data_IF_344936652650
#
_entry.id   IF_344936652650
#
_cell.length_a   1.000
_cell.length_b   1.000
_cell.length_c   1.000
_cell.angle_alpha   90.00
_cell.angle_beta   90.00
_cell.angle_gamma   90.00
#
_symmetry.space_group_name_H-M   'P 1'
#
loop_
_entity.id
_entity.type
_entity.pdbx_description
1 polymer ?
#
# COMPACT_ATOMS: atom_id res chain seq x y z
N UNK A 1 14.25 28.77 16.61
CA UNK A 1 13.73 27.46 15.81
C UNK A 1 12.71 27.49 15.24
N UNK A 2 12.37 26.91 13.99
CA UNK A 2 10.98 27.30 13.66
C UNK A 2 10.17 26.14 14.09
N UNK A 3 8.66 26.95 14.27
CA UNK A 3 7.97 26.31 14.79
C UNK A 3 7.91 24.76 14.90
N UNK A 4 8.39 24.25 15.54
CA UNK A 4 7.86 22.30 15.83
C UNK A 4 6.16 22.29 15.58
N UNK A 5 5.51 22.98 15.29
CA UNK A 5 3.92 22.44 14.69
C UNK A 5 3.63 22.03 13.28
N UNK A 6 2.91 21.27 13.79
CA UNK A 6 2.41 20.40 12.62
C UNK A 6 1.37 21.64 11.59
N UNK A 7 1.95 21.51 10.36
CA UNK A 7 1.22 22.67 9.60
C UNK A 7 -0.22 22.66 8.94
N UNK A 8 -0.85 22.51 10.00
CA UNK A 8 -2.20 21.99 9.82
C UNK A 8 -3.23 23.37 8.57
N UNK A 9 -2.41 24.75 8.46
CA UNK A 9 -3.11 25.38 7.67
C UNK A 9 -2.82 25.16 6.50
N UNK A 10 -1.62 24.32 5.87
CA UNK A 10 -1.45 23.95 4.59
C UNK A 10 -1.78 22.38 4.43
N UNK A 11 -2.05 21.84 5.14
CA UNK A 11 -2.44 20.10 5.06
C UNK A 11 -3.85 20.32 5.17
N UNK A 12 -4.76 21.09 5.84
CA UNK A 12 -5.95 20.76 5.96
C UNK A 12 -6.87 21.32 4.77
N UNK A 13 -6.53 22.52 3.93
CA UNK A 13 -6.67 22.93 3.06
C UNK A 13 -6.61 22.05 1.78
N UNK A 14 -5.33 21.16 1.81
CA UNK A 14 -5.12 20.74 0.46
C UNK A 14 -5.58 19.05 0.36
N UNK A 15 -6.11 19.10 1.70
CA UNK A 15 -6.73 17.83 1.77
C UNK A 15 -8.54 17.84 1.33
N UNK A 16 -8.81 18.92 1.69
CA UNK A 16 -10.34 19.42 1.14
C UNK A 16 -10.56 19.36 0.13
N UNK A 17 -8.96 20.63 -0.87
CA UNK A 17 -8.89 20.39 -2.11
C UNK A 17 -8.99 19.31 -3.17
N UNK A 18 -8.41 18.21 -2.93
CA UNK A 18 -8.27 16.77 -3.02
C UNK A 18 -9.59 16.27 -3.54
N UNK A 19 -10.45 16.02 -2.52
CA UNK A 19 -11.78 15.45 -2.11
C UNK A 19 -12.61 16.49 -2.89
N UNK A 20 -12.62 17.89 -2.91
CA UNK A 20 -13.27 18.33 -4.14
C UNK A 20 -12.89 18.19 -5.68
N UNK A 21 -12.04 17.97 -5.45
CA UNK A 21 -11.48 17.68 -7.16
C UNK A 21 -11.79 16.44 -7.69
N UNK A 22 -11.87 15.51 -6.91
CA UNK A 22 -12.83 14.41 -7.03
C UNK A 22 -14.13 14.13 -7.24
N UNK A 23 -14.49 14.84 -6.54
CA UNK A 23 -15.99 14.83 -6.12
C UNK A 23 -16.17 13.60 -5.48
N UNK A 24 -16.10 13.46 -3.94
CA UNK A 24 -15.46 12.22 -3.28
C UNK A 24 -17.12 11.58 -2.83
N UNK A 25 -17.06 10.49 -3.54
CA UNK A 25 -18.52 9.84 -2.94
C UNK A 25 -18.60 7.95 -2.78
N UNK A 26 -17.69 7.58 -2.06
CA UNK A 26 -16.92 6.30 -2.02
C UNK A 26 -18.88 6.01 -1.66
N UNK A 27 -19.46 5.11 -2.64
CA UNK A 27 -20.61 3.93 -2.35
C UNK A 27 -20.06 2.50 -3.07
N UNK A 28 -18.59 2.02 -2.89
CA UNK A 28 -18.33 1.31 -3.33
C UNK A 28 -18.86 -0.62 -2.85
N UNK A 29 -19.47 -0.43 -1.38
CA UNK A 29 -20.00 -1.29 -0.83
C UNK A 29 -21.09 -0.77 -0.05
N UNK A 30 -22.05 -1.70 0.49
CA UNK A 30 -22.24 -1.92 1.68
C UNK A 30 -21.50 -2.63 2.98
N UNK A 31 -22.21 -1.92 4.14
CA UNK A 31 -21.42 -2.22 5.22
C UNK A 31 -21.08 -3.86 5.28
N UNK A 32 -22.41 -4.45 5.07
CA UNK A 32 -22.50 -5.88 4.80
C UNK A 32 -21.27 -6.79 3.89
N UNK A 33 -21.23 -6.31 2.45
CA UNK A 33 -20.35 -6.20 1.46
C UNK A 33 -18.97 -6.18 1.76
N UNK A 34 -18.24 -4.88 3.09
CA UNK A 34 -17.34 -4.78 3.29
C UNK A 34 -16.74 -5.74 4.25
N UNK A 35 -17.78 -6.02 5.47
CA UNK A 35 -16.85 -6.72 6.42
C UNK A 35 -17.30 -8.08 5.73
N UNK A 36 -17.50 -8.75 4.46
CA UNK A 36 -17.89 -9.88 3.93
C UNK A 36 -16.24 -9.94 3.38
N UNK A 37 -16.12 -9.26 2.36
CA UNK A 37 -14.83 -9.30 1.59
C UNK A 37 -13.32 -9.25 2.72
N UNK A 38 -13.56 -8.36 3.53
CA UNK A 38 -12.69 -7.54 4.19
C UNK A 38 -11.96 -9.45 4.70
N UNK A 39 -13.44 -10.20 5.57
CA UNK A 39 -13.10 -11.33 6.01
C UNK A 39 -12.85 -12.59 5.72
N UNK A 40 -12.87 -12.69 4.60
CA UNK A 40 -12.35 -13.41 3.14
C UNK A 40 -10.99 -13.42 2.88
N UNK A 41 -10.92 -11.81 2.37
CA UNK A 41 -9.45 -11.44 2.00
C UNK A 41 -8.37 -11.86 3.18
N UNK A 42 -8.38 -11.77 4.50
CA UNK A 42 -7.89 -11.61 5.75
C UNK A 42 -7.65 -13.08 6.15
N UNK A 43 -9.01 -13.80 5.78
CA UNK A 43 -9.02 -14.91 6.59
C UNK A 43 -8.29 -16.24 5.47
N UNK A 44 -8.09 -15.44 4.14
CA UNK A 44 -6.95 -16.38 3.43
C UNK A 44 -5.25 -16.21 3.65
N UNK A 45 -5.45 -14.86 3.64
CA UNK A 45 -4.29 -14.45 4.00
C UNK A 45 -3.38 -14.36 5.56
N UNK A 46 -4.00 -14.73 6.25
CA UNK A 46 -3.83 -14.99 7.80
C UNK A 46 -3.61 -16.88 7.64
N UNK A 47 -4.12 -17.45 7.06
CA UNK A 47 -4.06 -19.44 6.86
C UNK A 47 -2.51 -19.40 6.09
N UNK A 48 -2.11 -18.02 5.34
CA UNK A 48 -1.34 -18.04 4.52
C UNK A 48 0.58 -18.03 5.16
N UNK A 49 0.73 -16.74 6.32
CA UNK A 49 1.51 -16.36 6.54
C UNK A 49 1.20 -17.18 8.14
N UNK A 50 0.11 -18.01 8.43
CA UNK A 50 0.64 -18.92 9.58
C UNK A 50 1.01 -20.08 9.41
N UNK A 51 1.41 -20.73 7.79
CA UNK A 51 2.24 -21.45 7.47
C UNK A 51 3.73 -21.66 8.04
N UNK A 52 4.34 -22.76 8.47
CA UNK A 52 5.20 -22.67 9.67
C UNK A 52 6.73 -21.72 8.63
N UNK A 53 6.62 -23.21 7.48
CA UNK A 53 7.76 -22.20 6.77
C UNK A 53 7.82 -20.53 6.56
N UNK A 54 6.85 -19.91 6.04
CA UNK A 54 6.76 -18.23 5.96
C UNK A 54 7.24 -17.71 7.39
N UNK A 55 6.39 -18.28 8.61
CA UNK A 55 7.03 -17.62 9.88
C UNK A 55 8.51 -17.78 10.53
N UNK A 56 9.06 -18.94 9.74
CA UNK A 56 10.49 -19.10 10.16
C UNK A 56 11.01 -18.04 9.21
N UNK A 57 10.98 -18.49 7.89
CA UNK A 57 11.18 -17.43 7.07
C UNK A 57 11.65 -16.12 7.06
N UNK A 58 10.67 -15.69 7.65
CA UNK A 58 10.07 -13.86 7.28
C UNK A 58 11.18 -13.47 8.67
N UNK A 59 11.11 -14.11 9.83
CA UNK A 59 11.66 -14.08 11.49
C UNK A 59 11.01 -12.12 12.05
N UNK A 60 10.18 -12.11 11.72
CA UNK A 60 9.19 -10.88 12.28
C UNK A 60 8.71 -11.01 13.31
N UNK A 61 8.25 -10.20 14.12
CA UNK A 61 7.62 -10.29 15.22
C UNK A 61 6.16 -10.61 14.57
N UNK A 62 5.26 -11.68 15.58
CA UNK A 62 3.67 -11.82 15.30
C UNK A 62 2.87 -10.74 14.90
N UNK A 63 3.23 -9.72 15.56
CA UNK A 63 2.56 -8.87 15.85
C UNK A 63 2.31 -7.80 14.41
N UNK A 64 4.05 -7.46 14.39
CA UNK A 64 4.06 -7.08 12.88
C UNK A 64 3.54 -7.87 11.55
N UNK A 65 3.66 -8.80 11.18
CA UNK A 65 2.97 -9.54 10.04
C UNK A 65 1.49 -9.30 10.44
N UNK A 66 0.76 -9.54 11.78
CA UNK A 66 -0.40 -9.65 11.78
C UNK A 66 -1.22 -7.43 11.08
N UNK A 67 -0.35 -6.91 11.86
CA UNK A 67 -0.46 -5.42 11.61
C UNK A 67 -0.50 -5.17 9.89
N UNK A 68 0.87 -5.94 9.10
CA UNK A 68 1.03 -6.00 7.66
C UNK A 68 -0.34 -6.78 6.92
N UNK A 69 -0.93 -7.72 7.07
CA UNK A 69 -1.97 -8.38 6.84
C UNK A 69 -3.25 -7.18 6.68
N UNK A 70 -3.70 -6.79 8.21
CA UNK A 70 -4.28 -5.82 8.59
C UNK A 70 -4.63 -4.68 7.28
N UNK A 71 -3.33 -3.95 7.40
CA UNK A 71 -3.18 -2.70 6.68
C UNK A 71 -3.57 -3.53 4.86
N UNK A 72 -2.68 -4.67 4.78
CA UNK A 72 -2.61 -5.05 3.19
C UNK A 72 -4.10 -5.04 2.61
N UNK A 73 -5.00 -5.76 3.56
CA UNK A 73 -6.55 -6.20 3.68
C UNK A 73 -7.16 -5.46 3.03
N UNK A 74 -6.91 -4.36 4.13
CA UNK A 74 -7.93 -2.69 3.90
C UNK A 74 -7.70 -2.20 2.96
N UNK A 75 -6.23 -2.02 2.37
CA UNK A 75 -5.80 -1.61 0.99
C UNK A 75 -6.89 -2.33 -0.07
N UNK A 76 -6.17 -3.66 -0.05
CA UNK A 76 -6.57 -4.01 -1.35
C UNK A 76 -8.39 -4.16 -1.43
N UNK A 77 -8.67 -4.41 -0.21
CA UNK A 77 -10.76 -4.60 -0.35
C UNK A 77 -11.60 -3.43 -0.78
N UNK A 78 -10.69 -1.99 -0.36
CA UNK A 78 -11.28 -0.50 -0.32
C UNK A 78 -10.95 -0.15 -2.14
N UNK A 79 -10.09 -0.79 -2.58
CA UNK A 79 -9.45 0.07 -3.85
C UNK A 79 -10.01 -1.07 -5.15
N UNK A 80 -9.74 -2.79 -4.69
CA UNK A 80 -9.55 -3.50 -6.15
C UNK A 80 -11.26 -4.08 -6.21
N UNK A 81 -12.36 -2.85 -5.79
CA UNK A 81 -13.63 -3.51 -6.08
C UNK A 81 -14.40 -4.26 -6.66
N UNK A 82 -13.75 -4.32 -8.00
CA UNK A 82 -14.28 -5.11 -8.66
C UNK A 82 -13.92 -6.48 -9.60
N UNK A 83 -13.01 -6.93 -8.05
CA UNK A 83 -12.26 -8.19 -8.74
C UNK A 83 -12.87 -9.35 -7.61
N UNK A 84 -13.13 -10.44 -8.16
CA UNK A 84 -12.97 -11.59 -7.30
C UNK A 84 -12.90 -12.03 -5.99
N UNK A 85 -12.89 -12.13 -5.12
CA UNK A 85 -12.61 -12.76 -3.89
C UNK A 85 -11.19 -13.17 -3.95
N UNK A 86 -11.07 -14.19 -4.59
CA UNK A 86 -10.03 -15.01 -4.85
C UNK A 86 -8.44 -14.02 -5.17
N UNK A 87 -8.85 -13.58 -5.76
CA UNK A 87 -7.72 -12.18 -5.94
C UNK A 87 -7.05 -11.30 -5.30
N UNK A 88 -8.60 -10.66 -4.55
CA UNK A 88 -8.48 -9.82 -3.58
C UNK A 88 -7.78 -10.36 -2.40
N UNK A 89 -7.55 -12.14 -1.85
CA UNK A 89 -6.79 -12.81 -1.14
C UNK A 89 -5.35 -12.64 -1.70
N UNK A 90 -5.12 -13.10 -2.38
CA UNK A 90 -4.07 -13.27 -3.64
C UNK A 90 -3.04 -11.57 -3.52
N UNK A 91 -3.53 -10.33 -3.48
CA UNK A 91 -3.04 -9.27 -3.62
C UNK A 91 -3.13 -8.81 -1.90
N UNK A 92 -3.93 -9.23 -1.32
CA UNK A 92 -3.73 -9.06 0.16
C UNK A 92 -2.68 -9.73 0.81
N UNK A 93 -2.26 -11.09 0.00
CA UNK A 93 -1.13 -11.46 0.55
C UNK A 93 0.50 -10.59 0.00
N UNK A 94 0.50 -10.15 -1.34
CA UNK A 94 1.17 -9.87 -2.12
C UNK A 94 1.66 -8.30 -1.41
N UNK A 95 0.82 -7.66 -1.17
CA UNK A 95 1.60 -5.80 -0.67
C UNK A 95 1.60 -6.46 1.11
N UNK A 96 1.07 -7.76 1.77
CA UNK A 96 1.16 -7.88 2.85
C UNK A 96 2.82 -8.24 3.18
N UNK A 97 3.58 -8.74 1.77
CA UNK A 97 4.74 -8.72 2.05
C UNK A 97 5.59 -7.50 1.67
N UNK A 98 5.19 -6.77 1.01
CA UNK A 98 5.44 -5.17 0.97
C UNK A 98 5.74 -4.38 2.07
N UNK A 99 4.13 -4.45 2.90
CA UNK A 99 4.47 -3.70 3.84
C UNK A 99 4.93 -4.20 4.75
N UNK A 100 5.52 -5.20 5.02
CA UNK A 100 6.35 -6.91 6.04
C UNK A 100 8.05 -5.58 6.01
N UNK A 101 8.66 -5.39 4.77
CA UNK A 101 9.83 -5.07 4.58
C UNK A 101 9.72 -3.58 4.85
N UNK A 102 8.51 -2.86 4.24
CA UNK A 102 8.60 -0.87 4.36
C UNK A 102 8.31 -0.61 5.96
N UNK A 103 7.71 -1.07 6.87
CA UNK A 103 7.34 -1.10 8.07
C UNK A 103 8.65 -1.55 8.95
N UNK A 104 9.32 -2.53 8.71
CA UNK A 104 10.00 -3.09 9.33
C UNK A 104 11.52 -2.14 9.92
N UNK A 105 11.53 -1.81 10.82
CA UNK A 105 13.03 -1.14 11.58
C UNK A 105 14.18 -1.79 11.22
N UNK A 106 14.92 -1.96 10.03
CA UNK A 106 15.85 -3.00 9.99
C UNK A 106 15.74 -4.02 9.32
N UNK A 107 15.12 -3.83 8.02
CA UNK A 107 14.41 -4.56 6.78
C UNK A 107 14.59 -5.97 7.43
N UNK A 108 14.79 -7.21 6.14
CA UNK A 108 15.70 -8.10 6.34
C UNK A 108 17.01 -8.58 6.37
N UNK A 109 17.06 -7.25 7.67
CA UNK A 109 18.64 -6.92 7.53
C UNK A 109 19.32 -6.52 5.82
N UNK A 110 20.63 -5.93 5.99
CA UNK A 110 21.16 -5.52 4.96
C UNK A 110 21.74 -6.63 3.85
N UNK A 111 20.68 -5.86 2.87
CA UNK A 111 20.28 -7.29 1.65
C UNK A 111 21.64 -7.74 1.00
N UNK A 112 22.75 -6.77 0.99
CA UNK A 112 23.89 -6.88 0.10
C UNK A 112 24.66 -8.38 -0.04
N UNK A 113 25.00 -9.06 0.92
CA UNK A 113 24.92 -11.01 0.46
C UNK A 113 24.37 -11.78 0.01
N UNK A 114 22.79 -11.31 0.53
CA UNK A 114 21.97 -12.15 0.18
C UNK A 114 21.49 -11.73 -1.26
N UNK A 115 22.21 -10.56 -1.99
CA UNK A 115 21.96 -10.24 -3.21
C UNK A 115 22.83 -10.45 -4.43
N UNK A 116 24.05 -10.95 -3.97
CA UNK A 116 25.30 -11.44 -5.01
C UNK A 116 25.11 -11.92 -5.54
N UNK A 117 24.18 -13.29 -5.63
CA UNK A 117 24.07 -14.29 -6.82
C UNK A 117 22.79 -13.80 -7.25
N UNK A 118 21.86 -12.53 -6.98
CA UNK A 118 20.18 -12.49 -8.02
C UNK A 118 19.98 -12.88 -8.35
N UNK A 119 20.63 -12.63 -9.78
CA UNK A 119 20.73 -12.37 -11.36
C UNK A 119 20.52 -14.14 -11.82
N UNK A 120 22.19 -14.29 -11.25
CA UNK A 120 22.81 -15.83 -11.48
C UNK A 120 21.68 -17.07 -11.11
N UNK A 121 21.14 -16.71 -10.00
CA UNK A 121 20.40 -17.67 -9.19
C UNK A 121 18.68 -17.59 -10.14
N UNK A 122 18.74 -16.27 -10.38
CA UNK A 122 16.88 -15.99 -11.20
C UNK A 122 17.15 -16.72 -12.65
N UNK A 123 18.70 -16.22 -13.44
CA UNK A 123 18.36 -17.59 -14.10
C UNK A 123 18.79 -18.59 -14.80
N UNK A 124 19.41 -19.04 -13.47
CA UNK A 124 19.42 -20.73 -13.40
C UNK A 124 18.26 -21.75 -13.08
N UNK A 125 17.08 -20.36 -12.17
CA UNK A 125 16.12 -21.36 -11.51
C UNK A 125 16.34 -21.32 -10.72
N UNK A 126 17.31 -21.17 -9.49
CA UNK A 126 17.63 -21.63 -8.29
C UNK A 126 16.71 -20.74 -7.39
N UNK A 127 16.65 -21.15 -5.97
CA UNK A 127 15.94 -20.44 -4.98
C UNK A 127 16.84 -19.29 -4.73
N UNK A 128 16.05 -18.05 -4.62
CA UNK A 128 16.49 -16.66 -4.03
C UNK A 128 17.17 -17.13 -2.93
N UNK A 129 18.70 -16.60 -2.35
CA UNK A 129 19.06 -16.21 -0.99
C UNK A 129 18.44 -15.39 -0.21
N UNK A 130 17.72 -14.12 -0.23
CA UNK A 130 17.25 -13.22 0.43
C UNK A 130 15.84 -14.48 0.52
N UNK A 131 14.92 -14.23 1.41
CA UNK A 131 13.96 -15.24 2.14
C UNK A 131 12.86 -14.20 1.91
N UNK A 132 12.45 -13.04 2.01
CA UNK A 132 11.25 -12.46 1.39
C UNK A 132 11.29 -12.28 -0.36
N UNK A 133 12.61 -12.65 -1.19
CA UNK A 133 12.32 -13.18 -2.26
C UNK A 133 11.84 -14.18 -2.82
N UNK A 134 12.47 -15.03 -2.03
CA UNK A 134 12.28 -17.23 -1.71
C UNK A 134 10.55 -16.70 -1.88
N UNK A 135 10.07 -16.17 -0.53
CA UNK A 135 8.59 -16.01 -0.52
C UNK A 135 7.69 -15.75 -1.59
N UNK A 136 7.78 -14.39 -1.81
CA UNK A 136 6.96 -13.82 -2.94
C UNK A 136 7.18 -14.59 -4.01
N UNK A 137 8.43 -14.63 -4.63
CA UNK A 137 8.37 -15.59 -5.57
C UNK A 137 7.92 -16.94 -5.53
N UNK A 138 7.60 -17.14 -4.31
CA UNK A 138 6.62 -18.56 -4.79
C UNK A 138 5.04 -18.60 -4.38
N UNK A 139 4.82 -17.33 -3.96
CA UNK A 139 3.55 -16.64 -4.20
C UNK A 139 3.29 -16.22 -5.45
N UNK A 140 4.16 -15.87 -6.65
CA UNK A 140 3.77 -15.22 -7.67
C UNK A 140 3.00 -15.61 -8.55
N UNK A 141 2.98 -17.48 -8.80
CA UNK A 141 1.78 -18.38 -10.10
C UNK A 141 0.74 -17.95 -9.50
N UNK A 142 0.56 -17.86 -8.00
CA UNK A 142 -1.21 -17.87 -7.44
C UNK A 142 -1.87 -16.14 -7.64
N UNK A 143 -0.82 -15.51 -7.94
CA UNK A 143 -1.11 -13.88 -8.00
C UNK A 143 -1.07 -13.63 -9.85
N UNK A 144 -0.16 -14.23 -10.26
CA UNK A 144 0.18 -14.03 -11.82
C UNK A 144 -0.79 -14.82 -12.42
N UNK A 145 -1.63 -15.80 -11.99
CA UNK A 145 -2.34 -16.45 -13.13
C UNK A 145 -4.04 -15.67 -13.02
N UNK A 146 -4.06 -14.61 -12.70
CA UNK A 146 -5.55 -13.58 -13.04
C UNK A 146 -4.82 -12.86 -13.59
N UNK A 147 -3.93 -12.55 -14.39
CA UNK A 147 -3.51 -11.23 -15.36
C UNK A 147 -3.13 -11.87 -15.99
N UNK A 148 -2.51 -10.76 -17.46
CA UNK A 148 -2.32 -11.03 -18.87
C UNK A 148 -0.95 -11.04 -18.82
N UNK A 149 0.59 -11.41 -19.73
CA UNK A 149 1.60 -10.58 -19.98
C UNK A 149 1.96 -9.71 -19.35
N UNK A 150 1.38 -8.59 -19.89
CA UNK A 150 1.42 -7.28 -20.12
C UNK A 150 1.21 -7.02 -18.23
N UNK A 151 0.75 -7.45 -18.22
CA UNK A 151 0.14 -6.69 -16.78
C UNK A 151 1.23 -7.46 -15.42
N UNK A 152 1.79 -8.59 -15.62
CA UNK A 152 2.31 -9.41 -15.13
C UNK A 152 3.57 -9.31 -15.02
N UNK A 153 4.18 -8.42 -15.96
CA UNK A 153 5.22 -8.09 -16.13
C UNK A 153 5.41 -6.89 -15.22
N UNK A 154 4.20 -5.75 -15.42
CA UNK A 154 4.32 -4.61 -14.63
C UNK A 154 4.52 -4.73 -13.10
N UNK A 155 3.41 -5.69 -12.65
CA UNK A 155 3.72 -5.96 -11.27
C UNK A 155 4.72 -6.81 -10.73
N UNK A 156 5.50 -7.48 -11.71
CA UNK A 156 6.90 -8.13 -11.13
C UNK A 156 7.96 -6.72 -11.25
N UNK A 157 8.35 -5.99 -12.32
CA UNK A 157 8.99 -4.72 -12.37
C UNK A 157 8.53 -3.91 -11.59
N UNK A 158 7.43 -3.81 -10.74
CA UNK A 158 7.39 -3.01 -9.53
C UNK A 158 7.86 -3.63 -8.43
N UNK A 159 7.89 -4.67 -8.17
CA UNK A 159 8.08 -5.49 -6.89
C UNK A 159 9.63 -5.40 -6.83
N UNK A 160 10.62 -5.41 -8.03
CA UNK A 160 11.90 -5.26 -7.90
C UNK A 160 12.56 -4.16 -7.60
N UNK A 161 11.40 -3.04 -8.63
CA UNK A 161 11.91 -1.55 -8.19
C UNK A 161 11.55 -1.23 -6.24
N UNK A 162 10.66 -1.82 -6.08
CA UNK A 162 10.00 -1.84 -4.49
C UNK A 162 11.21 -2.12 -3.86
N UNK A 163 11.82 -3.24 -4.19
CA UNK A 163 12.88 -3.89 -2.85
C UNK A 163 14.49 -3.36 -2.73
N UNK A 164 14.68 -3.00 -4.47
CA UNK A 164 15.57 -1.56 -4.52
C UNK A 164 15.37 -0.26 -3.89
N UNK A 165 14.24 0.52 -3.73
CA UNK A 165 14.09 1.43 -2.92
C UNK A 165 14.36 1.05 -1.50
N UNK A 166 13.33 -0.11 -1.12
CA UNK A 166 13.65 -0.40 0.32
C UNK A 166 15.09 -0.81 0.75
N UNK A 167 16.00 -0.64 -0.09
CA UNK A 167 17.56 -1.18 -0.01
C UNK A 167 18.28 0.52 0.59
N UNK A 168 17.50 1.24 -0.77
CA UNK A 168 18.35 2.52 -0.67
C UNK A 168 17.84 3.34 0.64
N UNK A 169 16.50 3.52 1.24
CA UNK A 169 16.14 3.97 2.29
C UNK A 169 16.56 3.37 3.48
N UNK A 170 17.26 2.23 3.49
CA UNK A 170 18.33 2.22 4.93
C UNK A 170 19.95 2.46 4.62
N UNK A 171 20.20 3.75 3.93
CA UNK A 171 21.35 4.73 4.39
C UNK A 171 20.00 6.14 4.42
N UNK A 172 19.34 6.22 4.78
CA UNK A 172 18.56 7.44 5.86
C UNK A 172 19.40 8.72 4.30
N UNK A 173 19.47 8.69 3.37
CA UNK A 173 19.90 9.44 2.20
C UNK A 173 18.81 10.43 1.69
N UNK A 174 18.79 11.48 2.18
CA UNK A 174 17.79 12.34 1.46
C UNK A 174 18.40 13.14 -0.02
N UNK A 175 19.31 12.62 -0.69
CA UNK A 175 19.70 13.14 -1.73
C UNK A 175 20.63 13.91 -1.54
N UNK A 176 21.52 14.41 -2.89
CA UNK A 176 22.34 15.63 -2.63
C UNK A 176 21.72 17.17 -2.97
N UNK A 177 22.17 18.24 -2.36
CA UNK A 177 21.67 19.38 -2.99
C UNK A 177 21.91 19.74 -4.30
N UNK A 178 20.36 20.07 -4.82
CA UNK A 178 20.73 20.12 -6.37
C UNK A 178 20.47 19.10 -7.00
N UNK A 179 20.11 17.88 -6.84
CA UNK A 179 19.66 16.59 -7.19
C UNK A 179 18.33 16.97 -7.55
N UNK A 180 17.41 17.76 -8.08
CA UNK A 180 16.21 18.13 -7.86
C UNK A 180 15.55 16.73 -8.52
N UNK A 181 15.47 15.35 -8.92
CA UNK A 181 15.09 14.76 -9.79
C UNK A 181 15.10 13.51 -8.61
N UNK A 182 15.67 13.49 -7.50
CA UNK A 182 15.87 12.18 -7.02
C UNK A 182 14.53 11.95 -6.29
N UNK A 183 14.11 12.99 -5.39
CA UNK A 183 12.48 12.83 -4.69
C UNK A 183 12.22 11.99 -5.77
N UNK A 184 11.81 12.13 -6.59
CA UNK A 184 10.54 11.66 -7.80
C UNK A 184 11.37 10.20 -7.81
N UNK A 185 12.31 10.23 -8.40
CA UNK A 185 13.12 8.60 -8.75
C UNK A 185 12.64 7.57 -7.40
N UNK A 186 13.55 8.17 -6.26
CA UNK A 186 12.83 6.98 -5.14
C UNK A 186 11.45 6.76 -4.85
N UNK A 187 11.15 8.03 -5.06
CA UNK A 187 9.70 7.63 -4.82
C UNK A 187 8.39 6.31 -5.86
N UNK A 188 9.06 6.99 -7.27
CA UNK A 188 9.00 5.65 -8.11
C UNK A 188 9.30 4.61 -7.43
N UNK A 189 9.94 4.29 -7.50
CA UNK A 189 10.95 2.99 -6.62
C UNK A 189 9.85 2.54 -5.75
N UNK A 190 9.97 3.08 -4.43
CA UNK A 190 8.83 2.76 -3.15
C UNK A 190 7.42 2.37 -3.15
N UNK A 191 7.15 3.56 -4.32
CA UNK A 191 4.82 3.41 -4.56
C UNK A 191 4.24 2.09 -4.65
N UNK A 192 4.96 1.39 -5.22
CA UNK A 192 4.53 0.30 -6.13
C UNK A 192 3.22 0.50 -6.91
N UNK A 193 3.43 1.99 -7.59
CA UNK A 193 2.06 2.16 -8.56
C UNK A 193 2.08 1.67 -9.65
N UNK A 194 3.37 0.99 -9.95
CA UNK A 194 3.17 0.09 -11.36
C UNK A 194 2.05 -1.52 -11.04
N UNK A 195 2.40 -1.73 -10.00
CA UNK A 195 1.78 -3.11 -9.13
C UNK A 195 0.32 -2.79 -8.93
N UNK A 196 0.39 -1.06 -8.55
CA UNK A 196 -1.03 -1.02 -8.20
C UNK A 196 -1.77 -0.98 -9.62
N UNK A 197 -1.41 -0.04 -10.43
CA UNK A 197 -2.55 0.15 -11.27
C UNK A 197 -2.46 -1.01 -12.87
N UNK A 198 -1.47 -1.96 -12.82
CA UNK A 198 -1.51 -3.00 -13.62
C UNK A 198 -2.45 -4.17 -12.91
N UNK A 199 -2.50 -4.14 -11.59
CA UNK A 199 -3.36 -5.47 -10.89
C UNK A 199 -4.82 -4.90 -10.66
N UNK A 200 -5.25 -4.04 -11.22
CA UNK A 200 -6.91 -3.38 -11.50
C UNK A 200 -7.70 -4.81 -12.43
N UNK A 201 -6.39 -4.97 -13.35
CA UNK A 201 -7.10 -5.64 -15.26
C UNK A 201 -7.11 -7.01 -15.24
N UNK A 202 -7.67 -7.97 -14.02
CA UNK A 202 -7.77 -9.10 -14.28
C UNK A 202 -8.33 -9.40 -15.38
N UNK A 203 -7.67 -10.78 -16.15
CA UNK A 203 -8.61 -11.44 -17.34
C UNK A 203 -9.76 -12.23 -17.07
N UNK A 204 -9.97 -12.23 -16.36
CA UNK A 204 -11.66 -12.58 -16.02
C UNK A 204 -12.24 -11.23 -15.82
N UNK A 205 -12.14 -10.34 -16.22
CA UNK A 205 -12.79 -9.06 -16.50
C UNK A 205 -12.34 -8.63 -17.79
N UNK A 206 -11.14 -8.31 -18.42
CA UNK A 206 -10.89 -7.05 -19.25
C UNK A 206 -9.64 -8.00 -20.31
N UNK A 207 -9.84 -8.07 -21.16
CA UNK A 207 -8.80 -8.47 -22.44
C UNK A 207 -7.43 -7.34 -22.49
N UNK A 208 -6.83 -7.91 -22.02
CA UNK A 208 -5.68 -7.05 -22.13
C UNK A 208 -5.08 -6.28 -23.24
N UNK A 209 -5.05 -7.29 -24.56
CA UNK A 209 -4.58 -6.65 -25.71
C UNK A 209 -5.50 -5.67 -25.98
N UNK A 210 -6.75 -5.83 -26.25
CA UNK A 210 -8.10 -4.79 -26.39
C UNK A 210 -7.61 -3.88 -25.68
N UNK A 211 -7.55 -3.85 -24.46
CA UNK A 211 -7.18 -2.58 -23.52
C UNK A 211 -5.94 -1.88 -23.50
N UNK A 212 -4.98 -2.39 -24.54
CA UNK A 212 -3.69 -2.15 -24.03
C UNK A 212 -3.05 -0.58 -23.80
N UNK A 213 -3.89 0.28 -24.28
CA UNK A 213 -3.94 1.43 -24.47
C UNK A 213 -4.49 2.09 -23.17
N UNK A 214 -5.57 1.69 -22.68
CA UNK A 214 -6.06 2.13 -21.02
C UNK A 214 -5.51 1.85 -20.12
N UNK A 215 -4.87 0.61 -20.58
CA UNK A 215 -4.18 0.03 -18.88
C UNK A 215 -2.58 0.32 -18.74
N UNK A 216 -2.41 0.75 -20.05
CA UNK A 216 -0.64 1.45 -19.95
C UNK A 216 -0.83 3.32 -19.59
N UNK A 217 -1.91 3.66 -20.13
CA UNK A 217 -2.32 4.98 -19.16
C UNK A 217 -3.01 5.20 -17.96
N UNK A 218 -3.67 4.12 -17.32
CA UNK A 218 -3.56 3.91 -15.97
C UNK A 218 -2.37 3.81 -15.17
N UNK A 219 -1.61 3.11 -15.68
CA UNK A 219 -0.34 2.49 -15.16
C UNK A 219 0.64 3.84 -15.06
N UNK A 220 0.47 4.41 -16.01
CA UNK A 220 1.81 5.39 -16.04
C UNK A 220 0.89 7.13 -14.95
N UNK A 221 -0.56 6.95 -15.26
CA UNK A 221 -0.93 7.70 -13.99
C UNK A 221 -0.89 7.64 -12.49
N UNK A 222 -1.37 6.20 -12.33
CA UNK A 222 -1.01 5.42 -11.20
C UNK A 222 -0.12 5.36 -9.87
N UNK A 223 1.19 5.26 -10.91
CA UNK A 223 2.35 5.38 -10.74
C UNK A 223 2.67 6.56 -9.79
N UNK A 224 2.20 8.07 -10.12
CA UNK A 224 2.61 8.93 -9.39
C UNK A 224 1.15 9.55 -8.97
N UNK A 225 -0.15 9.36 -8.92
CA UNK A 225 -1.12 8.74 -7.83
C UNK A 225 -1.42 8.11 -6.30
N UNK A 226 -0.60 7.43 -6.43
CA UNK A 226 -0.17 6.24 -5.84
C UNK A 226 0.60 7.00 -4.56
N UNK A 227 1.60 7.45 -5.07
CA UNK A 227 2.74 8.32 -4.30
C UNK A 227 2.30 9.36 -4.01
N UNK A 228 1.78 10.35 -4.61
CA UNK A 228 1.76 11.61 -3.96
C UNK A 228 0.16 11.82 -3.37
N UNK A 229 -0.47 11.14 -3.29
CA UNK A 229 -1.74 11.24 -2.29
C UNK A 229 -1.50 10.81 -1.48
N UNK A 230 -0.65 9.25 -1.46
CA UNK A 230 -0.52 8.49 0.24
C UNK A 230 0.73 9.71 0.70
N UNK A 231 1.98 10.55 -0.06
CA UNK A 231 2.60 11.62 1.31
C UNK A 231 1.68 12.25 1.50
N UNK A 232 0.71 12.70 0.78
CA UNK A 232 -0.29 14.10 1.64
C UNK A 232 -0.76 13.92 2.25
N UNK A 233 -1.46 12.20 2.36
CA UNK A 233 -2.60 11.57 3.63
C UNK A 233 -1.65 11.16 4.57
N UNK A 234 -0.22 10.57 4.33
CA UNK A 234 0.31 10.28 5.43
C UNK A 234 1.42 11.04 6.47
N UNK A 235 1.71 12.45 5.79
CA UNK A 235 2.20 13.50 6.56
C UNK A 235 2.17 13.28 7.56
N UNK A 236 1.04 13.58 7.86
CA UNK A 236 0.20 13.34 9.47
C UNK A 236 0.71 12.53 10.58
N UNK A 237 1.02 11.09 10.14
CA UNK A 237 1.84 10.07 10.90
C UNK A 237 3.56 10.20 10.56
N UNK A 238 3.77 10.66 10.00
CA UNK A 238 5.17 10.59 9.44
C UNK A 238 6.01 12.30 10.30
N UNK A 239 5.20 13.05 10.10
CA UNK A 239 6.04 14.91 10.89
C UNK A 239 7.10 14.13 12.08
N UNK A 240 6.07 13.83 12.67
CA UNK A 240 7.00 13.78 14.18
C UNK A 240 7.61 12.16 14.41
N UNK A 241 8.17 11.38 13.01
CA UNK A 241 8.49 9.85 13.25
C UNK A 241 9.95 9.96 12.43
N UNK A 242 11.23 10.38 13.03
CA UNK A 242 12.61 10.09 12.66
C UNK A 242 12.66 9.40 11.20
N UNK A 243 12.17 8.25 11.43
CA UNK A 243 12.50 7.30 10.07
C UNK A 243 11.95 7.52 9.14
N UNK A 244 10.79 8.28 9.74
CA UNK A 244 10.37 8.57 8.05
C UNK A 244 10.45 10.28 7.61
N UNK A 245 11.64 10.48 7.76
CA UNK A 245 12.45 11.92 7.51
C UNK A 245 12.82 11.41 5.81
N UNK A 246 12.90 9.97 5.21
CA UNK A 246 13.21 9.80 3.97
C UNK A 246 12.37 10.32 3.14
N UNK A 247 10.69 10.43 3.26
CA UNK A 247 9.54 10.69 2.72
C UNK A 247 10.14 11.58 1.56
N UNK A 248 9.20 11.59 0.41
CA UNK A 248 8.99 12.97 -0.63
C UNK A 248 9.18 14.13 -0.14
N UNK A 249 8.90 14.29 0.67
CA UNK A 249 8.23 15.83 1.20
C UNK A 249 9.88 16.34 1.84
N UNK A 250 11.02 15.73 2.79
CA UNK A 250 11.92 15.80 3.27
C UNK A 250 12.84 16.31 2.19
N UNK A 251 13.39 15.17 1.31
CA UNK A 251 14.01 14.48 0.26
C UNK A 251 13.80 16.19 -0.71
N UNK A 252 12.20 16.02 -0.95
CA UNK A 252 12.58 18.04 -2.17
C UNK A 252 12.84 18.89 -0.89
N UNK A 253 12.27 19.15 0.31
CA UNK A 253 12.90 20.39 0.72
C UNK A 253 14.82 20.46 0.62
N UNK A 254 15.23 19.08 0.75
CA UNK A 254 16.68 18.67 1.15
C UNK A 254 17.24 19.04 -0.45
N UNK A 255 16.84 18.87 -1.68
CA UNK A 255 17.65 19.00 -2.54
C UNK A 255 17.05 20.23 -3.45
N UNK A 256 16.30 20.85 -3.21
CA UNK A 256 15.80 22.10 -3.62
C UNK A 256 16.01 23.21 -2.33
N UNK A 257 16.77 23.38 -1.86
CA UNK A 257 16.52 24.34 -0.61
C UNK A 257 15.13 24.80 -0.27
N UNK A 258 14.02 24.27 -0.24
CA UNK A 258 13.09 24.74 0.25
C UNK A 258 12.59 25.19 1.51
N UNK A 259 11.42 25.66 1.56
CA UNK A 259 10.72 25.67 2.87
C UNK A 259 9.46 24.44 3.36
N UNK A 260 9.19 23.72 4.24
CA UNK A 260 8.27 22.78 4.46
C UNK A 260 7.21 23.48 3.49
N UNK A 261 6.76 24.65 3.98
CA UNK A 261 5.15 25.02 3.61
C UNK A 261 5.20 25.23 2.04
N UNK A 262 6.54 25.41 1.03
CA UNK A 262 6.27 25.18 -0.13
C UNK A 262 6.63 23.69 -0.62
N UNK A 263 7.34 23.02 0.03
CA UNK A 263 7.17 21.19 -0.62
C UNK A 263 5.16 20.69 -0.45
N UNK A 264 5.02 21.16 0.25
CA UNK A 264 3.52 21.22 0.86
C UNK A 264 2.60 21.47 0.07
N UNK A 265 2.88 23.07 -0.55
CA UNK A 265 2.01 23.04 -1.52
C UNK A 265 2.68 21.97 -3.10
N UNK A 266 3.76 22.51 -3.42
CA UNK A 266 4.24 21.85 -4.96
C UNK A 266 3.23 20.15 -4.31
N UNK A 267 3.70 19.04 -3.24
CA UNK A 267 3.01 17.93 -3.00
C UNK A 267 1.46 17.92 -3.26
N UNK A 268 0.55 19.42 -2.86
CA UNK A 268 -0.96 19.23 -2.52
C UNK A 268 -1.01 19.25 -4.81
N UNK A 269 -0.42 20.48 -5.13
CA UNK A 269 -1.04 20.57 -6.18
C UNK A 269 -0.56 19.23 -7.17
N UNK A 270 0.66 18.44 -6.82
CA UNK A 270 1.15 17.17 -7.60
C UNK A 270 -0.46 16.52 -7.43
N UNK A 271 -0.79 16.29 -6.03
CA UNK A 271 -1.68 14.97 -5.93
C UNK A 271 -2.98 15.54 -6.47
N UNK A 272 -3.37 16.81 -6.29
CA UNK A 272 -4.77 17.21 -6.62
C UNK A 272 -4.71 17.11 -8.33
N UNK A 273 -3.50 17.42 -9.24
CA UNK A 273 -3.86 17.72 -10.87
C UNK A 273 -3.74 15.82 -11.01
N UNK A 274 -3.24 15.00 -10.28
CA UNK A 274 -2.89 13.42 -10.78
C UNK A 274 -4.10 13.27 -10.50
N UNK A 275 -4.99 13.30 -9.04
CA UNK A 275 -6.27 12.52 -9.29
C UNK A 275 -7.61 13.32 -9.76
N UNK A 276 -7.62 14.55 -10.39
CA UNK A 276 -8.14 14.60 -11.35
C UNK A 276 -8.00 14.77 -12.89
N UNK A 277 -6.25 14.35 -13.49
CA UNK A 277 -6.30 13.64 -14.31
C UNK A 277 -6.85 12.50 -14.73
N UNK A 278 -6.70 11.28 -13.04
CA UNK A 278 -7.14 10.18 -13.04
C UNK A 278 -8.47 9.84 -13.66
N UNK A 279 -9.24 10.98 -12.93
CA UNK A 279 -10.69 10.65 -12.98
C UNK A 279 -11.35 10.99 -14.61
N UNK A 280 -10.57 12.57 -15.04
CA UNK A 280 -10.98 12.95 -16.19
C UNK A 280 -10.79 12.26 -17.30
N UNK A 281 -9.45 11.54 -17.55
CA UNK A 281 -8.90 10.14 -18.81
C UNK A 281 -9.79 9.58 -19.00
N UNK A 282 -10.33 9.11 -17.79
CA UNK A 282 -11.25 7.53 -17.76
C UNK A 282 -12.95 8.15 -17.73
N UNK A 283 -13.41 9.13 -17.72
CA UNK A 283 -14.71 9.60 -17.49
C UNK A 283 -15.57 9.70 -18.75
N UNK A 284 -14.92 9.26 -19.85
CA UNK A 284 -15.52 8.99 -21.36
C UNK A 284 -14.43 7.46 -21.84
N UNK A 285 -13.97 6.93 -21.20
CA UNK A 285 -13.82 5.52 -21.59
C UNK A 285 -14.92 4.41 -21.85
N UNK A 286 -14.53 3.39 -21.74
CA UNK A 286 -15.64 2.17 -21.18
C UNK A 286 -16.31 2.16 -20.02
N UNK A 287 -17.09 2.10 -19.58
CA UNK A 287 -17.82 2.00 -18.71
C UNK A 287 -17.14 1.15 -17.34
N UNK A 288 -16.64 -0.03 -17.75
CA UNK A 288 -16.05 -1.13 -17.35
C UNK A 288 -14.30 -0.61 -16.73
N UNK A 289 -14.16 0.25 -17.60
CA UNK A 289 -12.80 0.78 -17.06
C UNK A 289 -12.51 1.97 -16.53
N UNK A 290 -13.70 3.25 -16.73
CA UNK A 290 -14.04 4.18 -15.95
C UNK A 290 -14.50 3.75 -14.54
N UNK A 291 -15.39 2.89 -14.53
CA UNK A 291 -15.86 2.61 -13.12
C UNK A 291 -14.50 1.85 -12.27
N UNK A 292 -13.71 0.63 -12.89
CA UNK A 292 -12.65 0.47 -11.99
C UNK A 292 -11.32 1.49 -11.80
N UNK A 293 -10.98 2.35 -12.33
CA UNK A 293 -10.51 3.41 -12.01
C UNK A 293 -11.34 4.36 -10.69
N UNK A 294 -12.59 4.50 -10.89
CA UNK A 294 -13.34 5.96 -10.33
C UNK A 294 -13.19 4.95 -8.88
N UNK A 295 -13.59 4.13 -8.84
CA UNK A 295 -13.80 3.06 -7.54
C UNK A 295 -12.79 2.83 -6.67
N UNK A 296 -11.29 2.49 -7.58
CA UNK A 296 -10.16 2.58 -6.77
C UNK A 296 -9.88 3.96 -6.18
N UNK A 297 -10.26 5.17 -7.26
CA UNK A 297 -9.80 6.64 -6.35
C UNK A 297 -10.61 6.58 -4.95
N UNK A 298 -11.71 6.36 -5.39
CA UNK A 298 -12.58 6.80 -4.08
C UNK A 298 -12.17 5.76 -2.85
N UNK A 299 -12.00 4.13 -3.17
CA UNK A 299 -11.37 3.15 -2.18
C UNK A 299 -10.47 4.19 -1.45
N UNK A 300 -9.36 4.12 -2.45
CA UNK A 300 -7.57 4.28 -1.91
C UNK A 300 -8.18 5.39 -0.61
N UNK A 301 -8.83 6.55 -0.81
CA UNK A 301 -8.57 7.62 -0.01
C UNK A 301 -10.15 7.19 1.31
N UNK A 302 -10.82 6.32 1.06
CA UNK A 302 -11.57 5.90 2.00
C UNK A 302 -10.82 4.71 3.11
N UNK A 303 -9.72 4.10 2.35
CA UNK A 303 -8.99 3.53 3.03
C UNK A 303 -8.22 4.23 3.98
N UNK A 304 -7.49 5.19 3.64
CA UNK A 304 -5.93 5.82 4.88
C UNK A 304 -6.91 6.80 5.60
N UNK A 305 -8.52 6.71 5.66
CA UNK A 305 -8.80 7.66 6.67
C UNK A 305 -9.79 7.02 7.45
N UNK A 306 -9.57 5.40 7.17
CA UNK A 306 -10.25 4.85 8.11
C UNK A 306 -9.02 3.51 8.70
N UNK A 307 -8.25 3.77 8.28
CA UNK A 307 -6.90 2.93 8.96
C UNK A 307 -6.23 3.37 9.65
N UNK A 308 -5.79 2.83 10.82
CA UNK A 308 -5.26 3.44 12.21
C UNK A 308 -4.17 3.93 11.80
N UNK A 309 -3.42 3.34 10.82
CA UNK A 309 -1.99 3.92 10.51
C UNK A 309 -1.80 5.21 10.02
N UNK A 310 -3.05 5.97 9.55
CA UNK A 310 -2.65 7.53 9.32
C UNK A 310 -2.82 7.92 10.33
N UNK A 311 -3.56 8.29 11.18
CA UNK A 311 -4.03 8.64 12.69
C UNK A 311 -5.17 9.96 12.13
N UNK A 312 -5.42 10.24 11.33
CA UNK A 312 -6.53 10.87 10.87
C UNK A 312 -7.55 11.33 11.77
N UNK A 313 -7.77 10.27 12.63
CA UNK A 313 -8.68 10.62 14.19
C UNK A 313 -8.31 11.07 15.35
N UNK A 314 -6.71 11.87 15.32
CA UNK A 314 -6.44 12.31 15.88
C UNK A 314 -5.86 13.47 15.11
N UNK A 315 -5.73 13.78 13.92
CA UNK A 315 -5.56 14.93 13.02
C UNK A 315 -7.13 15.95 13.12
N UNK A 316 -8.20 15.56 13.42
CA UNK A 316 -9.54 15.86 13.90
C UNK A 316 -9.80 16.24 14.53
N UNK A 317 -9.56 15.82 15.48
CA UNK A 317 -9.61 15.99 17.38
C UNK A 317 -8.09 17.79 17.24
N UNK A 318 -7.64 17.90 16.53
CA UNK A 318 -6.79 18.90 16.51
C UNK A 318 -7.24 20.31 15.41
N UNK A 319 -8.15 20.01 14.56
CA UNK A 319 -8.62 20.70 13.79
C UNK A 319 -9.48 21.72 14.51
N UNK A 320 -9.99 22.72 14.61
CA UNK A 320 -11.27 23.27 14.80
C UNK A 320 -11.93 24.29 14.08
N UNK A 321 -13.19 23.53 14.54
CA UNK A 321 -14.59 23.86 13.62
C UNK A 321 -14.90 25.17 13.51
N UNK A 322 -13.73 26.02 13.27
CA UNK A 322 -13.96 27.50 13.29
C UNK A 322 -14.30 27.90 12.16
N UNK A 323 -13.57 27.93 11.01
CA UNK A 323 -13.61 28.16 9.60
C UNK A 323 -14.21 27.39 8.46
N UNK A 324 -14.87 27.47 7.43
CA UNK A 324 -15.41 26.82 6.31
C UNK A 324 -14.76 25.49 5.88
N UNK A 325 -13.57 26.00 5.99
CA UNK A 325 -12.54 24.97 5.22
C UNK A 325 -12.50 23.73 6.27
N UNK A 326 -12.12 24.02 7.64
CA UNK A 326 -12.13 22.76 8.56
C UNK A 326 -13.17 22.41 8.82
N UNK A 327 -14.86 22.63 8.73
CA UNK A 327 -15.85 22.50 8.57
C UNK A 327 -16.51 20.95 7.73
N UNK A 328 -15.54 21.69 6.56
CA UNK A 328 -15.60 21.16 5.17
C UNK A 328 -14.95 19.69 5.80
N UNK A 329 -13.66 19.85 5.95
CA UNK A 329 -12.74 18.58 6.39
C UNK A 329 -13.46 17.95 7.38
N UNK A 330 -13.94 18.10 8.29
CA UNK A 330 -15.04 17.03 9.80
C UNK A 330 -15.98 16.35 8.38
N UNK A 331 -16.98 17.28 7.95
CA UNK A 331 -17.68 16.39 7.47
C UNK A 331 -17.04 15.41 6.33
N UNK A 332 -16.52 15.63 5.17
CA UNK A 332 -15.47 14.46 4.44
C UNK A 332 -14.73 13.64 5.65
N UNK A 333 -13.99 13.53 7.07
CA UNK A 333 -13.63 12.73 7.70
C UNK A 333 -15.27 11.62 8.11
N UNK A 334 -16.64 12.60 8.65
CA UNK A 334 -17.66 11.77 8.87
C UNK A 334 -17.91 11.09 7.72
N UNK A 335 -17.98 11.44 6.68
CA UNK A 335 -18.35 10.39 4.89
C UNK A 335 -17.40 9.44 5.19
N UNK A 336 -16.10 9.74 5.01
CA UNK A 336 -15.06 8.12 5.32
C UNK A 336 -15.37 7.24 6.11
N UNK A 337 -16.15 7.85 7.53
CA UNK A 337 -16.23 7.07 8.75
C UNK A 337 -17.48 6.12 8.01
N UNK A 338 -18.44 7.09 7.78
CA UNK A 338 -19.82 6.37 7.62
C UNK A 338 -19.68 5.14 6.00
N UNK A 339 -18.82 5.32 5.12
CA UNK A 339 -18.88 4.41 3.92
C UNK A 339 -17.61 2.89 4.44
N UNK A 340 -16.97 3.26 5.25
CA UNK A 340 -15.90 2.68 5.48
C UNK A 340 -15.19 1.91 7.04
N UNK A 341 -15.97 3.01 8.10
CA UNK A 341 -15.24 2.73 8.91
C UNK A 341 -15.80 1.06 9.60
N UNK A 342 -15.11 0.01 9.67
CA UNK A 342 -14.84 -1.09 10.30
C UNK A 342 -14.34 -1.74 11.28
N UNK A 343 -14.60 -2.53 12.42
CA UNK A 343 -14.18 -3.14 13.56
C UNK A 343 -13.34 -4.25 13.52
N UNK A 344 -11.99 -4.11 13.34
CA UNK A 344 -11.02 -5.15 12.92
C UNK A 344 -11.66 -6.25 13.70
N UNK A 345 -12.46 -6.53 15.24
CA UNK A 345 -13.06 -7.52 15.52
C UNK A 345 -13.89 -8.38 14.56
N UNK A 346 -14.74 -7.58 13.81
CA UNK A 346 -15.42 -8.08 13.12
C UNK A 346 -15.16 -8.76 11.52
N UNK A 347 -13.88 -8.20 11.22
CA UNK A 347 -13.42 -9.21 10.14
C UNK A 347 -11.98 -9.87 9.96
N UNK A 348 -11.40 -9.55 10.97
CA UNK A 348 -9.91 -9.68 11.48
C UNK A 348 -9.95 -11.14 12.07
N UNK A 349 -10.86 -12.15 11.81
CA UNK A 349 -11.36 -13.36 12.72
C UNK A 349 -11.51 -14.75 11.33
N UNK A 350 -10.64 -15.58 12.09
CA UNK A 350 -10.04 -15.74 13.64
C UNK A 350 -8.23 -15.10 13.11
N UNK A 351 -8.21 -14.43 14.65
CA UNK A 351 -6.47 -13.95 14.35
C UNK A 351 -5.26 -14.17 13.99
N UNK A 352 -4.57 -13.97 13.63
CA UNK A 352 -3.15 -14.35 12.94
C UNK A 352 -2.58 -15.27 14.05
N UNK A 353 -2.26 -14.46 15.16
CA UNK A 353 -2.42 -14.65 16.42
C UNK A 353 -2.30 -16.23 16.90
N UNK A 354 -3.71 -16.28 16.86
CA UNK A 354 -4.70 -17.69 16.75
C UNK A 354 -3.62 -19.03 16.34
N UNK A 355 -4.05 -18.54 14.87
CA UNK A 355 -3.84 -19.78 13.45
C UNK A 355 -2.42 -20.26 13.55
N UNK A 356 -1.22 -19.49 14.62
CA UNK A 356 -0.20 -19.32 14.46
C UNK A 356 0.55 -20.31 15.56
N UNK A 357 -0.26 -20.33 16.46
CA UNK A 357 0.04 -20.75 17.98
C UNK A 357 -0.91 -22.33 17.89
N UNK A 358 -1.90 -22.52 17.01
CA UNK A 358 -2.93 -24.01 16.90
C UNK A 358 -1.52 -24.78 16.19
N UNK A 359 -1.27 -23.88 14.91
CA UNK A 359 -0.14 -24.90 13.97
C UNK A 359 1.54 -25.13 14.74
N UNK A 360 1.68 -23.99 15.52
CA UNK A 360 2.89 -24.23 16.59
C UNK A 360 2.95 -26.08 17.31
N UNK A 361 1.53 -25.59 17.92
CA UNK A 361 1.31 -26.83 18.62
C UNK A 361 0.72 -27.92 18.16
N UNK A 362 0.84 -28.14 16.77
CA UNK A 362 0.10 -29.28 16.66
C UNK A 362 1.78 -30.04 15.67
N UNK A 363 2.60 -29.45 15.57
CA UNK A 363 3.97 -29.51 15.12
C UNK A 363 4.92 -30.07 16.14
N UNK A 364 4.52 -29.49 17.85
CA UNK A 364 5.40 -29.92 19.08
C UNK A 364 4.74 -31.37 19.13
N UNK A 365 3.47 -31.53 18.85
CA UNK A 365 2.72 -33.06 18.82
C UNK A 365 3.15 -34.11 18.37
N UNK A 366 3.10 -33.89 16.80
CA UNK A 366 3.76 -34.84 15.89
C UNK A 366 5.06 -35.47 16.31
N UNK A 367 5.81 -34.13 16.77
CA UNK A 367 7.26 -34.60 16.89
C UNK A 367 7.47 -35.46 18.37
N UNK A 368 6.63 -35.34 19.62
CA UNK A 368 6.75 -36.20 20.60
C UNK A 368 6.07 -37.27 20.09
N UNK A 369 5.21 -37.27 19.39
CA UNK A 369 4.42 -39.07 18.98
C UNK A 369 5.73 -39.62 18.13
N UNK A 370 6.71 -38.64 17.49
CA UNK A 370 7.29 -39.86 16.45
C UNK A 370 8.71 -40.51 17.70
N UNK A 371 9.24 -39.59 18.71
CA UNK A 371 10.06 -39.78 19.97
C UNK A 371 9.64 -40.99 20.68
N UNK A 372 8.37 -41.20 20.80
CA UNK A 372 7.47 -42.31 21.57
C UNK A 372 7.74 -43.80 21.12
N UNK A 373 8.07 -43.40 19.96
CA UNK A 373 8.00 -45.04 19.08
C UNK A 373 9.63 -45.74 18.59
N UNK A 374 10.88 -45.13 19.20
CA UNK A 374 11.72 -45.89 19.98
C UNK A 374 12.22 -46.23 21.11
#
# INVERSE_FOLDING_TARGET
MPDDSFPVDDIVPAVVQLWDAIEYNDTNYTAEELIRRLRYAYGEAAKHFAQPGIVTALQYPIKNIEHSIRVATGYVVYCWVKVSLELMASLSIYFAYCVLVDDSAGGVGDPTLSMQDYVTDLLAGNPQRHPWFRLVNAHFPDLMKHFGPFCSLNIYCSTVDFFESCWIEQLNFNGYRGAVEYPNFLRRLNALGKASGASLWPTALFDEQKLLCEITTTIAIMEKFIGWVNDLLSFYKEFDVPRDRVGWVDNYCKVNDSTLSECLKQLSHNAIRVSTQLKSVFSDKDSDVADTVISFLHGYITWQFNDERYRFSEMCLRVKQEEEVSIRFHQYVDQAIQSGRVDPADWAVPTFTSLSVEKQNKIGRNITSKEGKE
#
